data_IF_434301414771
#
_entry.id   IF_434301414771
#
_cell.length_a   1.000
_cell.length_b   1.000
_cell.length_c   1.000
_cell.angle_alpha   90.00
_cell.angle_beta   90.00
_cell.angle_gamma   90.00
#
_symmetry.space_group_name_H-M   'P 1'
#
loop_
_entity.id
_entity.type
_entity.pdbx_description
1 polymer ?
#
# COMPACT_ATOMS: atom_id res chain seq x y z
N UNK A 1 46.26 1.69 -71.96
CA UNK A 1 46.80 1.96 -71.39
C UNK A 1 46.28 1.17 -69.87
N UNK A 2 46.38 0.35 -69.43
CA UNK A 2 47.78 -0.21 -69.10
C UNK A 2 48.02 -0.13 -67.59
N UNK A 3 47.55 -0.82 -66.05
CA UNK A 3 48.09 -1.28 -65.23
C UNK A 3 47.25 -1.47 -64.28
N UNK A 4 47.02 -3.34 -64.19
CA UNK A 4 47.75 -4.14 -63.28
C UNK A 4 48.66 -3.71 -62.09
N UNK A 5 48.15 -4.48 -60.88
CA UNK A 5 48.92 -4.13 -59.73
C UNK A 5 47.99 -4.95 -58.31
N UNK A 6 48.53 -6.23 -58.37
CA UNK A 6 48.61 -7.00 -57.49
C UNK A 6 47.75 -7.35 -56.51
N UNK A 7 47.25 -8.56 -55.87
CA UNK A 7 46.63 -8.37 -54.56
C UNK A 7 47.93 -9.06 -53.61
N UNK A 8 47.72 -8.31 -52.60
CA UNK A 8 48.78 -8.87 -51.16
C UNK A 8 47.86 -10.06 -50.68
N UNK A 9 48.10 -11.00 -50.25
CA UNK A 9 48.54 -12.03 -49.26
C UNK A 9 47.82 -12.11 -47.88
N UNK A 10 47.22 -13.14 -47.94
CA UNK A 10 46.42 -13.62 -46.44
C UNK A 10 47.70 -14.47 -45.67
N UNK A 11 47.86 -13.27 -44.82
CA UNK A 11 48.26 -14.02 -43.49
C UNK A 11 47.18 -13.97 -42.38
N UNK A 12 47.22 -15.20 -41.73
CA UNK A 12 45.82 -15.08 -40.89
C UNK A 12 46.84 -14.23 -39.55
N UNK A 13 45.50 -13.13 -39.16
CA UNK A 13 45.73 -12.52 -38.18
C UNK A 13 44.87 -12.94 -36.70
N UNK A 14 46.17 -13.27 -35.89
CA UNK A 14 45.17 -13.61 -34.49
C UNK A 14 44.20 -13.21 -34.08
N UNK A 15 43.59 -14.20 -33.06
CA UNK A 15 42.60 -14.22 -32.16
C UNK A 15 42.68 -12.98 -31.09
N UNK A 16 42.04 -11.67 -31.22
CA UNK A 16 42.24 -10.80 -30.28
C UNK A 16 40.90 -10.13 -30.20
N UNK A 17 39.95 -10.51 -29.28
CA UNK A 17 39.40 -9.18 -28.71
C UNK A 17 38.11 -8.99 -29.22
N UNK A 18 37.21 -9.47 -29.47
CA UNK A 18 35.75 -8.97 -29.74
C UNK A 18 35.26 -8.44 -27.83
N UNK A 19 35.69 -6.80 -27.90
CA UNK A 19 35.01 -6.12 -27.15
C UNK A 19 33.52 -6.56 -27.19
N UNK A 20 32.94 -7.09 -26.44
CA UNK A 20 31.84 -7.29 -25.58
C UNK A 20 31.30 -5.80 -25.48
N UNK A 21 30.32 -4.41 -25.89
CA UNK A 21 30.23 -3.38 -25.70
C UNK A 21 29.19 -4.03 -24.62
N UNK A 22 29.80 -3.57 -23.43
CA UNK A 22 28.97 -3.83 -22.09
C UNK A 22 27.38 -3.29 -22.20
N UNK A 23 26.56 -4.29 -21.55
CA UNK A 23 25.12 -4.42 -21.39
C UNK A 23 24.38 -2.99 -20.96
N UNK A 24 24.13 -1.64 -21.80
CA UNK A 24 23.74 -0.62 -21.74
C UNK A 24 22.50 -0.88 -20.71
N UNK A 25 22.21 -0.38 -19.41
CA UNK A 25 21.65 -1.02 -18.08
C UNK A 25 20.20 -0.26 -18.59
N UNK A 26 19.12 -0.75 -18.87
CA UNK A 26 17.66 -0.09 -19.40
C UNK A 26 17.38 0.44 -18.37
N UNK A 27 18.16 0.57 -17.05
CA UNK A 27 17.60 1.41 -15.82
C UNK A 27 18.10 3.08 -15.79
N UNK A 28 18.70 3.14 -16.50
CA UNK A 28 19.63 4.32 -16.67
C UNK A 28 18.23 5.21 -17.51
N UNK A 29 17.64 6.22 -16.32
CA UNK A 29 16.89 7.51 -16.91
C UNK A 29 15.63 7.56 -15.91
N UNK A 30 15.30 5.82 -15.30
CA UNK A 30 13.97 6.22 -14.37
C UNK A 30 14.48 6.61 -12.86
N UNK A 31 13.74 7.35 -12.89
CA UNK A 31 14.18 8.50 -11.52
C UNK A 31 13.10 7.94 -10.72
N UNK A 32 13.34 6.36 -10.20
CA UNK A 32 12.40 5.80 -9.17
C UNK A 32 13.46 5.82 -7.73
N UNK A 33 13.58 6.87 -7.29
CA UNK A 33 13.84 7.26 -6.18
C UNK A 33 13.12 6.66 -4.81
N UNK A 34 13.26 5.51 -4.46
CA UNK A 34 12.61 5.22 -3.12
C UNK A 34 13.76 5.20 -1.93
N UNK A 35 13.71 5.88 -1.22
CA UNK A 35 14.58 5.79 0.33
C UNK A 35 14.49 4.25 0.80
N UNK A 36 15.96 3.63 1.60
CA UNK A 36 16.14 2.87 1.94
C UNK A 36 15.28 2.50 3.24
N UNK A 37 14.28 1.44 2.98
CA UNK A 37 13.48 1.12 4.30
C UNK A 37 14.24 0.28 5.63
N UNK A 38 14.68 1.48 6.21
CA UNK A 38 15.40 0.51 7.81
C UNK A 38 14.88 -0.06 8.68
N UNK A 39 14.80 -1.45 8.46
CA UNK A 39 14.00 -2.19 9.72
C UNK A 39 13.25 -3.46 9.13
N UNK A 40 13.60 -3.94 8.15
CA UNK A 40 13.17 -5.48 8.08
C UNK A 40 14.21 -6.81 8.69
N UNK A 41 13.44 -7.28 9.50
CA UNK A 41 14.23 -8.50 10.26
C UNK A 41 13.42 -9.36 9.73
N UNK A 42 14.06 -10.90 9.49
CA UNK A 42 14.24 -11.72 8.21
C UNK A 42 13.06 -12.72 8.29
N UNK A 43 12.32 -12.40 9.43
CA UNK A 43 11.16 -13.82 9.65
C UNK A 43 9.87 -13.03 9.27
N UNK A 44 9.05 -13.15 8.21
CA UNK A 44 7.90 -12.87 8.06
C UNK A 44 6.61 -14.40 8.17
N UNK A 45 6.78 -14.61 9.46
CA UNK A 45 5.44 -15.64 9.68
C UNK A 45 4.00 -15.41 9.56
N UNK A 46 3.26 -16.27 8.66
CA UNK A 46 2.05 -15.74 8.40
C UNK A 46 1.06 -15.84 9.75
N UNK A 47 1.51 -14.64 10.05
CA UNK A 47 0.21 -13.99 11.32
C UNK A 47 -0.95 -13.88 10.91
N UNK A 48 -1.91 -14.55 11.43
CA UNK A 48 -3.77 -14.51 11.47
C UNK A 48 -4.09 -12.80 11.36
N UNK A 49 -4.71 -12.64 10.32
CA UNK A 49 -5.12 -11.13 9.89
C UNK A 49 -6.18 -10.88 11.19
N UNK A 50 -6.41 -10.07 11.63
CA UNK A 50 -7.53 -9.35 12.69
C UNK A 50 -8.58 -9.03 11.88
N UNK A 51 -9.51 -9.31 12.06
CA UNK A 51 -10.85 -9.06 11.44
C UNK A 51 -11.73 -8.37 12.47
N UNK A 52 -12.15 -6.97 11.88
CA UNK A 52 -13.07 -6.24 13.05
C UNK A 52 -14.16 -7.10 12.75
N UNK A 53 -15.22 -7.51 13.80
CA UNK A 53 -16.03 -8.38 14.10
C UNK A 53 -17.24 -7.43 14.87
N UNK A 54 -17.44 -6.26 15.16
CA UNK A 54 -18.28 -5.80 15.81
C UNK A 54 -19.46 -5.31 15.45
N UNK A 55 -19.48 -5.59 14.63
CA UNK A 55 -21.31 -5.46 13.67
C UNK A 55 -20.72 -3.93 12.86
N UNK A 56 -19.68 -3.18 12.84
CA UNK A 56 -19.68 -2.63 12.74
C UNK A 56 -18.63 -1.73 11.28
N UNK A 57 -18.03 -0.93 10.57
CA UNK A 57 -17.40 -0.69 9.51
C UNK A 57 -16.10 -0.84 10.49
N UNK A 58 -14.64 -1.30 9.98
CA UNK A 58 -13.98 -1.44 10.45
C UNK A 58 -12.30 -0.36 8.91
N UNK A 59 -11.48 0.27 10.17
CA UNK A 59 -10.34 0.64 8.85
C UNK A 59 -9.65 0.17 8.97
N UNK A 60 -8.64 -0.11 8.14
CA UNK A 60 -7.08 -0.64 7.97
C UNK A 60 -6.40 -0.19 6.95
N UNK A 61 -5.07 0.04 7.17
CA UNK A 61 -4.18 0.15 6.64
C UNK A 61 -3.75 -0.79 6.00
N UNK A 62 -3.46 -1.22 4.65
CA UNK A 62 -3.04 -1.91 3.89
C UNK A 62 -1.55 -1.56 3.11
N UNK A 63 -0.89 -2.59 3.12
CA UNK A 63 0.39 -2.31 2.43
C UNK A 63 0.91 -3.66 1.55
N UNK A 64 1.86 -3.51 0.13
CA UNK A 64 2.27 -4.87 -0.49
C UNK A 64 3.40 -3.98 -0.77
N UNK A 65 4.44 -4.67 -1.25
CA UNK A 65 5.77 -4.62 -2.05
C UNK A 65 6.12 -5.67 -2.69
N UNK A 66 6.84 -5.08 -3.68
CA UNK A 66 7.64 -6.04 -4.84
C UNK A 66 8.79 -7.17 -5.09
N UNK A 67 8.49 -7.90 -5.32
CA UNK A 67 10.06 -8.78 -4.79
C UNK A 67 11.09 -8.13 -5.60
N UNK A 68 11.92 -8.77 -4.46
CA UNK A 68 13.70 -7.96 -4.67
C UNK A 68 14.10 -6.71 -4.69
N UNK A 69 12.70 -5.78 -4.05
CA UNK A 69 12.75 -4.29 -3.98
C UNK A 69 13.59 -3.91 -5.35
N UNK A 70 13.71 -4.24 -6.25
CA UNK A 70 14.09 -3.80 -7.69
C UNK A 70 13.01 -4.15 -8.83
N UNK A 71 12.23 -4.28 -8.71
CA UNK A 71 10.58 -4.03 -9.46
C UNK A 71 10.18 -2.70 -9.24
N UNK A 72 10.35 -1.91 -9.76
CA UNK A 72 9.50 -0.48 -9.85
C UNK A 72 8.64 -0.16 -11.07
N UNK A 73 7.39 0.28 -10.67
CA UNK A 73 6.70 0.98 -11.23
C UNK A 73 6.96 2.37 -11.87
N UNK A 74 6.43 2.42 -13.27
CA UNK A 74 6.82 3.27 -13.95
C UNK A 74 5.22 4.49 -13.67
N UNK A 75 5.65 5.42 -14.55
CA UNK A 75 4.09 6.34 -14.32
C UNK A 75 2.49 5.54 -14.81
N UNK A 76 3.23 4.51 -16.00
CA UNK A 76 1.93 3.87 -16.61
C UNK A 76 1.22 2.89 -15.24
N UNK A 77 2.68 2.12 -15.19
CA UNK A 77 2.16 1.41 -13.61
C UNK A 77 1.62 1.41 -12.75
N UNK A 78 2.03 2.87 -12.25
CA UNK A 78 1.01 3.32 -10.96
C UNK A 78 -0.20 3.71 -11.59
N UNK A 79 -1.09 4.53 -12.37
CA UNK A 79 -1.93 4.76 -13.24
C UNK A 79 -2.59 3.09 -13.15
N UNK A 80 -1.85 2.06 -13.94
CA UNK A 80 -2.81 0.79 -13.75
C UNK A 80 -3.37 0.01 -12.71
N UNK A 81 -2.21 0.34 -11.77
CA UNK A 81 -1.96 -0.25 -10.58
C UNK A 81 -3.54 0.38 -9.52
N UNK A 82 -4.10 1.71 -9.86
CA UNK A 82 -4.55 2.57 -9.26
C UNK A 82 -5.61 2.05 -10.16
N UNK A 83 -6.03 1.78 -11.09
CA UNK A 83 -7.17 1.69 -11.96
C UNK A 83 -7.74 0.19 -11.42
N UNK A 84 -6.68 -0.51 -11.16
CA UNK A 84 -7.35 -2.01 -10.72
C UNK A 84 -7.77 -2.05 -9.41
N UNK A 85 -7.53 -1.12 -8.59
CA UNK A 85 -7.20 -1.00 -7.08
C UNK A 85 -8.47 -0.35 -6.84
N UNK A 86 -8.94 0.80 -7.69
CA UNK A 86 -10.15 1.09 -7.52
C UNK A 86 -11.67 0.78 -7.88
N UNK A 87 -11.34 0.10 -9.63
CA UNK A 87 -12.43 -0.91 -9.71
C UNK A 87 -12.69 -2.04 -8.57
N UNK A 88 -11.64 -2.50 -8.01
CA UNK A 88 -11.95 -3.92 -7.24
C UNK A 88 -12.77 -3.09 -6.06
N UNK A 89 -12.14 -2.22 -5.40
CA UNK A 89 -12.44 -1.34 -4.19
C UNK A 89 -14.19 -1.33 -4.28
N UNK A 90 -14.34 -0.45 -5.28
CA UNK A 90 -16.11 -0.49 -5.76
C UNK A 90 -16.99 -1.55 -5.65
N UNK A 91 -16.38 -2.77 -6.23
CA UNK A 91 -17.06 -3.59 -6.68
C UNK A 91 -17.36 -4.72 -5.31
N UNK A 92 -15.83 -4.41 -4.05
CA UNK A 92 -16.09 -5.04 -3.43
C UNK A 92 -16.39 -4.31 -2.36
N UNK A 93 -17.40 -3.31 -2.36
CA UNK A 93 -17.47 -2.44 -1.63
C UNK A 93 -16.91 -2.07 -0.39
N UNK A 94 -15.65 -1.50 -0.62
CA UNK A 94 -14.67 -1.03 0.24
C UNK A 94 -14.26 0.55 -0.20
N UNK A 95 -14.59 1.13 1.20
CA UNK A 95 -14.22 2.30 0.63
C UNK A 95 -12.92 2.79 0.66
N UNK A 96 -11.92 3.28 -0.24
CA UNK A 96 -10.28 4.11 -0.29
C UNK A 96 -10.35 5.02 0.49
N UNK A 97 -10.08 5.89 1.52
CA UNK A 97 -9.82 6.66 2.52
C UNK A 97 -8.58 7.49 1.68
N UNK A 98 -7.62 7.17 1.63
CA UNK A 98 -6.81 7.50 1.00
C UNK A 98 -5.41 6.72 0.51
N UNK A 99 -4.63 6.82 -0.32
CA UNK A 99 -3.62 5.81 -0.81
C UNK A 99 -2.47 6.61 -1.08
N UNK A 100 -1.18 5.71 -1.80
CA UNK A 100 -0.04 6.53 -2.02
C UNK A 100 0.38 5.09 -2.83
N UNK A 101 1.06 5.13 -4.01
CA UNK A 101 1.36 4.33 -4.90
C UNK A 101 3.15 4.91 -5.24
N UNK A 102 4.20 3.87 -4.27
CA UNK A 102 5.71 4.07 -4.76
C UNK A 102 6.15 3.48 -6.22
N UNK A 103 7.05 3.87 -6.27
CA UNK A 103 7.89 2.64 -7.43
C UNK A 103 7.38 1.23 -7.16
N UNK A 104 8.34 0.70 -5.92
CA UNK A 104 8.39 -0.64 -5.42
C UNK A 104 7.54 -1.13 -4.49
N UNK A 105 6.00 -0.45 -3.73
CA UNK A 105 5.38 -0.77 -3.24
C UNK A 105 4.06 0.64 -3.00
N UNK A 106 2.84 0.40 -2.10
CA UNK A 106 2.10 1.23 -2.11
C UNK A 106 1.29 0.82 -0.36
N UNK A 107 0.50 1.90 -0.21
CA UNK A 107 -0.17 1.82 0.69
C UNK A 107 -1.81 2.21 0.62
N UNK A 108 -2.52 1.94 1.47
CA UNK A 108 -3.91 2.45 1.05
C UNK A 108 -4.53 2.25 2.69
N UNK A 109 -5.13 3.72 3.13
CA UNK A 109 -5.95 3.18 3.88
C UNK A 109 -7.54 3.19 3.47
N UNK A 110 -8.25 2.16 4.07
CA UNK A 110 -9.37 1.45 3.22
C UNK A 110 -10.40 1.19 4.63
N UNK A 111 -12.13 1.56 4.65
CA UNK A 111 -12.74 1.30 5.44
C UNK A 111 -13.57 0.23 4.37
N UNK A 112 -13.86 -1.05 5.34
CA UNK A 112 -14.54 -2.03 4.83
C UNK A 112 -15.58 -1.95 5.96
N UNK A 113 -17.06 -1.87 5.40
CA UNK A 113 -18.26 -2.24 6.00
C UNK A 113 -18.84 -3.04 6.47
N UNK A 114 -19.54 -2.88 7.62
CA UNK A 114 -20.38 -4.46 7.68
C UNK A 114 -21.13 -5.25 6.92
N UNK A 115 -20.58 -6.01 6.51
CA UNK A 115 -20.75 -6.93 5.66
C UNK A 115 -22.08 -7.14 5.09
N UNK A 116 -22.91 -8.16 6.43
CA UNK A 116 -24.68 -8.00 6.57
C UNK A 116 -25.39 -7.26 6.03
N UNK A 117 -25.14 -6.10 6.64
CA UNK A 117 -25.81 -4.51 6.45
C UNK A 117 -25.95 -4.12 5.21
N UNK A 118 -24.28 -4.02 4.60
CA UNK A 118 -23.63 -3.92 3.07
C UNK A 118 -24.75 -4.78 1.89
N UNK A 119 -24.62 -6.26 2.78
CA UNK A 119 -25.48 -7.38 1.24
C UNK A 119 -26.63 -7.06 1.29
N UNK A 120 -27.17 -6.73 2.65
CA UNK A 120 -28.71 -6.61 2.17
C UNK A 120 -29.35 -5.42 2.18
N UNK A 121 -28.31 -4.19 1.99
CA UNK A 121 -28.34 -2.94 1.00
C UNK A 121 -28.23 -2.81 0.28
N UNK A 122 -27.52 -3.62 -0.48
CA UNK A 122 -27.26 -3.82 -2.18
C UNK A 122 -28.18 -4.91 -2.90
N UNK A 123 -28.36 -5.90 -2.25
CA UNK A 123 -29.02 -7.55 -3.04
C UNK A 123 -30.30 -7.96 -1.90
N UNK A 124 -30.49 -7.12 -1.12
CA UNK A 124 -31.61 -7.38 -0.35
C UNK A 124 -31.19 -8.64 0.07
N UNK A 125 -32.32 -9.35 1.30
CA UNK A 125 -32.31 -10.38 1.83
C UNK A 125 -32.28 -11.80 1.25
N UNK A 126 -31.48 -12.88 1.93
CA UNK A 126 -31.48 -13.86 0.92
C UNK A 126 -32.63 -14.18 0.65
N UNK A 127 -33.24 -14.63 -0.32
CA UNK A 127 -34.36 -15.47 -1.36
C UNK A 127 -35.17 -14.13 -1.56
N UNK A 128 -35.12 -12.75 -1.55
CA UNK A 128 -35.64 -11.34 -1.93
C UNK A 128 -35.92 -11.27 -3.36
N UNK A 129 -36.80 -10.91 -4.01
CA UNK A 129 -37.01 -10.58 -5.23
C UNK A 129 -35.95 -9.91 -5.77
N UNK A 130 -35.83 -10.05 -6.95
CA UNK A 130 -34.84 -9.09 -7.52
C UNK A 130 -33.39 -9.00 -7.37
N UNK A 131 -33.31 -9.48 -5.77
CA UNK A 131 -31.32 -9.49 -5.62
C UNK A 131 -30.77 -10.48 -6.34
N UNK A 132 -31.04 -10.95 -7.14
CA UNK A 132 -29.89 -11.77 -8.23
C UNK A 132 -29.74 -11.04 -9.56
N UNK A 133 -30.85 -9.93 -10.05
CA UNK A 133 -30.66 -8.74 -10.84
C UNK A 133 -29.91 -7.76 -10.60
N UNK A 134 -30.07 -7.04 -9.37
CA UNK A 134 -29.04 -6.70 -8.84
C UNK A 134 -27.44 -7.23 -8.68
N UNK A 135 -27.54 -8.27 -7.87
CA UNK A 135 -26.02 -8.70 -8.48
C UNK A 135 -25.60 -8.69 -9.58
N UNK A 136 -26.26 -9.27 -10.99
CA UNK A 136 -25.75 -9.09 -11.94
C UNK A 136 -25.57 -7.58 -12.45
N UNK A 137 -26.50 -6.91 -12.35
CA UNK A 137 -25.72 -5.42 -12.23
C UNK A 137 -24.58 -5.26 -11.78
N UNK A 138 -24.48 -5.46 -10.54
CA UNK A 138 -23.25 -4.72 -10.06
C UNK A 138 -21.65 -5.84 -10.43
N UNK A 139 -21.99 -7.09 -11.12
CA UNK A 139 -20.72 -7.50 -11.77
C UNK A 139 -20.74 -7.00 -12.65
N UNK A 140 -21.30 -5.97 -13.54
CA UNK A 140 -21.05 -4.84 -14.40
C UNK A 140 -19.75 -3.80 -14.36
N UNK A 141 -19.91 -4.02 -12.94
CA UNK A 141 -18.47 -2.96 -12.61
C UNK A 141 -16.86 -3.90 -12.67
N UNK A 142 -17.03 -5.00 -13.06
CA UNK A 142 -15.60 -5.90 -13.19
C UNK A 142 -16.07 -6.34 -14.67
N UNK A 143 -17.08 -7.24 -15.22
CA UNK A 143 -17.15 -8.19 -16.28
C UNK A 143 -17.95 -7.00 -17.35
N UNK A 144 -17.63 -7.53 -18.64
CA UNK A 144 -18.51 -7.55 -19.60
C UNK A 144 -20.20 -7.38 -20.18
N UNK A 145 -20.68 -6.64 -20.56
CA UNK A 145 -21.97 -7.14 -21.09
C UNK A 145 -22.04 -7.84 -21.44
N UNK A 146 -21.48 -8.69 -22.27
CA UNK A 146 -21.86 -10.09 -22.79
C UNK A 146 -21.74 -11.02 -21.66
N UNK A 147 -20.42 -11.23 -20.78
CA UNK A 147 -20.01 -12.31 -19.71
C UNK A 147 -20.91 -12.11 -18.71
N UNK A 148 -21.63 -11.25 -18.62
CA UNK A 148 -23.07 -11.00 -17.68
C UNK A 148 -23.84 -11.58 -18.19
N UNK A 149 -24.45 -11.09 -19.24
CA UNK A 149 -25.50 -11.81 -19.94
C UNK A 149 -25.53 -13.36 -20.30
N UNK A 150 -24.19 -13.79 -20.67
CA UNK A 150 -23.79 -15.54 -20.72
C UNK A 150 -24.26 -15.60 -19.62
N UNK A 151 -23.88 -15.33 -18.59
CA UNK A 151 -23.83 -16.25 -16.63
C UNK A 151 -25.34 -16.33 -16.63
N UNK A 152 -26.52 -14.95 -16.98
CA UNK A 152 -27.72 -15.25 -16.39
C UNK A 152 -28.10 -16.53 -17.19
N UNK A 153 -27.86 -16.42 -18.78
CA UNK A 153 -28.77 -17.68 -19.36
C UNK A 153 -28.21 -18.80 -19.21
N UNK A 154 -26.65 -19.17 -18.43
CA UNK A 154 -26.00 -20.25 -18.07
C UNK A 154 -26.91 -20.50 -16.73
N UNK A 155 -27.25 -19.53 -15.60
CA UNK A 155 -28.21 -19.22 -14.58
C UNK A 155 -29.27 -20.26 -14.85
N UNK A 156 -30.06 -19.46 -15.52
CA UNK A 156 -31.26 -19.09 -15.86
C UNK A 156 -31.51 -21.20 -16.24
N UNK A 157 -30.80 -21.44 -17.61
CA UNK A 157 -30.66 -22.78 -18.34
C UNK A 157 -29.97 -23.84 -16.83
N UNK A 158 -29.46 -23.24 -16.10
CA UNK A 158 -29.01 -24.90 -14.79
C UNK A 158 -30.02 -24.86 -14.08
N UNK A 159 -31.23 -23.69 -13.79
CA UNK A 159 -31.81 -23.75 -12.73
C UNK A 159 -32.76 -25.01 -13.24
N UNK A 160 -33.71 -25.15 -14.76
CA UNK A 160 -33.90 -25.78 -15.39
C UNK A 160 -34.20 -27.44 -15.49
N UNK A 161 -32.62 -27.76 -14.77
CA UNK A 161 -32.06 -28.76 -15.12
C UNK A 161 -32.72 -29.54 -13.17
N UNK A 162 -33.04 -29.13 -13.24
CA UNK A 162 -33.77 -29.56 -11.95
C UNK A 162 -33.24 -28.67 -10.09
N UNK A 163 -33.40 -29.41 -9.18
CA UNK A 163 -33.41 -28.56 -7.82
C UNK A 163 -31.40 -28.95 -7.78
N UNK A 164 -31.24 -30.24 -8.24
CA UNK A 164 -29.41 -30.09 -7.63
C UNK A 164 -28.65 -28.98 -8.66
N UNK A 165 -29.46 -28.75 -9.89
CA UNK A 165 -28.05 -27.51 -10.68
C UNK A 165 -28.96 -26.36 -10.09
N UNK A 166 -29.86 -25.67 -9.53
CA UNK A 166 -30.56 -24.69 -8.79
C UNK A 166 -29.29 -24.24 -7.79
N UNK A 167 -29.24 -25.62 -6.80
CA UNK A 167 -28.72 -25.39 -5.58
C UNK A 167 -27.08 -24.47 -6.62
N UNK A 168 -26.61 -25.67 -7.06
CA UNK A 168 -25.33 -24.99 -7.49
C UNK A 168 -25.08 -23.14 -7.68
N UNK A 169 -25.97 -23.27 -8.02
CA UNK A 169 -26.06 -21.77 -8.94
C UNK A 169 -26.22 -20.65 -7.38
N UNK A 170 -26.93 -20.91 -6.60
CA UNK A 170 -27.25 -20.40 -5.07
C UNK A 170 -25.57 -20.35 -4.39
N UNK A 171 -24.80 -21.25 -4.55
CA UNK A 171 -23.38 -21.56 -4.42
C UNK A 171 -22.50 -21.04 -4.80
N UNK A 172 -22.87 -20.55 -6.35
CA UNK A 172 -21.90 -19.51 -6.98
C UNK A 172 -22.30 -17.91 -6.63
N UNK A 173 -23.54 -18.09 -6.61
CA UNK A 173 -23.96 -16.65 -6.24
C UNK A 173 -23.37 -15.87 -4.40
N UNK A 174 -23.44 -17.10 -4.04
CA UNK A 174 -23.35 -16.66 -2.30
C UNK A 174 -21.33 -16.87 -2.93
N UNK A 175 -20.53 -17.12 -3.49
CA UNK A 175 -19.11 -17.48 -3.76
C UNK A 175 -18.80 -16.32 -4.63
N UNK A 176 -19.53 -15.47 -5.30
CA UNK A 176 -19.30 -14.13 -6.02
C UNK A 176 -19.69 -13.40 -4.50
N UNK A 177 -20.36 -13.25 -3.65
CA UNK A 177 -20.99 -12.38 -2.86
C UNK A 177 -19.80 -12.65 -1.67
N UNK A 178 -19.30 -13.27 -1.54
CA UNK A 178 -17.85 -13.43 -0.38
C UNK A 178 -16.72 -12.77 -0.74
N UNK A 179 -16.73 -12.69 -2.10
CA UNK A 179 -15.35 -11.00 -2.15
C UNK A 179 -15.74 -9.70 -2.07
N UNK A 180 -16.71 -9.61 -1.58
CA UNK A 180 -17.64 -8.49 -0.82
C UNK A 180 -17.39 -7.90 0.21
N UNK A 181 -16.83 -7.15 1.10
CA UNK A 181 -16.70 -6.44 2.69
C UNK A 181 -15.19 -7.34 3.06
N UNK A 182 -14.55 -7.52 2.25
CA UNK A 182 -13.79 -8.76 3.08
C UNK A 182 -12.32 -8.14 2.05
N UNK A 183 -11.45 -7.53 2.73
CA UNK A 183 -10.05 -6.54 2.39
C UNK A 183 -9.26 -7.53 1.66
N UNK A 184 -9.48 -9.22 2.69
CA UNK A 184 -8.27 -10.26 1.96
C UNK A 184 -8.92 -10.33 0.13
N UNK A 185 -9.63 -11.20 -0.04
CA UNK A 185 -10.46 -10.87 -1.13
C UNK A 185 -10.18 -10.07 -1.94
N UNK A 186 -10.45 -8.61 -1.60
CA UNK A 186 -10.49 -7.46 -2.35
C UNK A 186 -8.39 -7.12 -2.45
N UNK A 187 -7.65 -7.58 -1.68
CA UNK A 187 -6.04 -7.63 -2.18
C UNK A 187 -5.62 -8.51 -2.63
N UNK A 188 -5.91 -9.65 -2.55
CA UNK A 188 -5.90 -11.12 -3.51
C UNK A 188 -6.12 -10.88 -4.95
N UNK A 189 -7.37 -10.32 -5.11
CA UNK A 189 -7.78 -9.74 -6.64
C UNK A 189 -6.96 -8.83 -6.96
N UNK A 190 -6.69 -7.52 -6.30
CA UNK A 190 -5.61 -6.67 -6.98
C UNK A 190 -5.00 -7.01 -7.27
N UNK A 191 -4.19 -7.54 -6.42
CA UNK A 191 -2.63 -8.64 -6.58
C UNK A 191 -2.33 -9.33 -7.69
N UNK A 192 -3.50 -10.16 -7.95
CA UNK A 192 -3.84 -11.22 -9.15
C UNK A 192 -3.87 -10.55 -10.22
N UNK A 193 -5.02 -9.42 -10.56
CA UNK A 193 -4.98 -8.92 -11.87
C UNK A 193 -3.97 -8.32 -12.04
N UNK A 194 -3.33 -7.58 -11.29
CA UNK A 194 -1.94 -6.53 -11.35
C UNK A 194 -0.69 -7.08 -11.76
N UNK A 195 -0.90 -8.40 -11.12
CA UNK A 195 0.60 -9.77 -11.01
C UNK A 195 0.08 -9.75 -12.72
N UNK A 196 -1.04 -10.34 -13.41
CA UNK A 196 -0.87 -10.98 -14.44
C UNK A 196 -1.09 -9.34 -15.64
N UNK A 197 -1.23 -8.61 -15.72
CA UNK A 197 -1.03 -7.42 -16.60
C UNK A 197 0.13 -6.72 -16.72
N UNK A 198 1.12 -6.55 -15.26
CA UNK A 198 2.47 -6.77 -15.11
C UNK A 198 3.20 -7.51 -16.04
N UNK A 199 3.19 -8.51 -15.65
CA UNK A 199 3.67 -9.99 -16.11
C UNK A 199 3.63 -9.58 -17.77
N UNK A 200 2.35 -9.59 -18.12
CA UNK A 200 2.69 -9.50 -19.30
C UNK A 200 2.89 -8.40 -20.37
N UNK A 201 3.15 -7.52 -19.86
CA UNK A 201 3.15 -6.06 -20.54
C UNK A 201 4.71 -6.14 -20.31
N UNK A 202 5.85 -7.58 -19.28
CA UNK A 202 7.00 -6.86 -19.14
C UNK A 202 7.73 -8.49 -19.84
N UNK A 203 6.91 -9.38 -20.24
CA UNK A 203 6.89 -10.72 -20.66
C UNK A 203 7.54 -11.80 -19.97
N UNK A 204 7.55 -10.78 -18.54
CA UNK A 204 8.02 -11.89 -17.36
C UNK A 204 6.47 -12.75 -16.78
N UNK A 205 7.49 -13.92 -16.28
CA UNK A 205 6.72 -15.21 -15.94
C UNK A 205 7.37 -15.08 -13.64
N UNK A 206 5.99 -15.83 -12.91
CA UNK A 206 6.47 -15.27 -11.91
C UNK A 206 5.94 -14.73 -10.66
N UNK A 207 6.22 -14.57 -9.92
CA UNK A 207 5.79 -14.13 -8.87
C UNK A 207 6.19 -12.73 -8.54
N UNK A 208 5.41 -11.63 -8.39
CA UNK A 208 5.24 -9.85 -8.46
C UNK A 208 5.45 -9.60 -7.21
N UNK A 209 5.27 -10.18 -6.45
CA UNK A 209 4.65 -9.33 -4.44
C UNK A 209 5.60 -10.60 -4.10
N UNK A 210 6.26 -9.72 -2.95
CA UNK A 210 7.10 -10.24 -2.02
C UNK A 210 6.52 -11.33 -0.91
N UNK A 211 5.22 -11.13 -0.31
CA UNK A 211 4.78 -11.88 0.55
C UNK A 211 3.19 -11.35 0.60
N UNK A 212 2.56 -12.03 0.91
CA UNK A 212 0.79 -11.41 1.82
C UNK A 212 1.20 -10.32 1.87
N UNK A 213 -0.20 -9.07 1.38
CA UNK A 213 -0.22 -7.95 2.00
C UNK A 213 -0.59 -8.10 3.71
N UNK A 214 0.09 -6.98 4.11
CA UNK A 214 0.35 -6.67 5.51
C UNK A 214 -0.68 -5.82 5.71
N UNK A 215 -1.99 -5.82 6.85
CA UNK A 215 -2.87 -5.14 7.01
C UNK A 215 -2.89 -4.61 8.92
N UNK A 216 -3.02 -3.59 9.20
CA UNK A 216 -3.40 -3.06 10.23
C UNK A 216 -4.20 -2.50 10.59
N UNK A 217 -5.31 -3.15 11.62
CA UNK A 217 -6.65 -2.42 12.10
C UNK A 217 -6.39 -1.24 12.54
N UNK A 218 -7.06 -0.52 12.55
CA UNK A 218 -6.92 1.26 12.82
C UNK A 218 -8.13 0.83 13.69
N UNK A 219 -8.11 0.84 15.27
CA UNK A 219 -8.95 0.44 15.76
C UNK A 219 -8.42 1.09 17.11
N UNK A 220 -8.96 2.30 18.20
CA UNK A 220 -8.74 2.74 19.31
C UNK A 220 -9.79 2.01 20.36
N UNK A 221 -9.34 1.06 21.51
CA UNK A 221 -9.78 0.59 22.26
C UNK A 221 -9.59 1.19 23.90
N UNK A 222 -10.69 0.86 24.46
CA UNK A 222 -10.22 1.89 26.39
C UNK A 222 -9.98 0.79 26.81
N UNK A 223 -9.03 0.98 28.32
CA UNK A 223 -8.79 0.22 29.48
C UNK A 223 -9.90 -0.84 29.51
N UNK A 224 -11.18 -0.80 29.08
CA UNK A 224 -11.92 -1.93 29.55
C UNK A 224 -12.02 -2.79 28.15
N UNK A 225 -11.55 -2.73 27.24
CA UNK A 225 -11.16 -3.27 25.70
C UNK A 225 -12.45 -2.90 25.02
N UNK A 226 -13.24 -1.88 25.44
CA UNK A 226 -14.03 -1.95 24.05
C UNK A 226 -13.64 -0.26 23.19
N UNK A 227 -14.31 -0.38 22.09
CA UNK A 227 -14.15 0.33 20.49
C UNK A 227 -13.93 1.86 21.20
N UNK A 228 -13.52 2.69 21.33
CA UNK A 228 -13.44 4.32 21.50
C UNK A 228 -13.48 4.93 20.01
N UNK A 229 -14.79 5.40 19.61
CA UNK A 229 -14.81 5.62 18.00
C UNK A 229 -14.41 7.16 18.00
N UNK A 230 -14.03 8.09 19.25
CA UNK A 230 -13.32 9.08 18.38
C UNK A 230 -11.72 9.36 18.25
N UNK A 231 -11.19 8.18 19.39
CA UNK A 231 -9.72 8.26 19.43
C UNK A 231 -9.63 7.11 18.24
N UNK A 232 -10.46 6.10 17.90
CA UNK A 232 -10.28 5.46 16.48
C UNK A 232 -9.76 6.64 15.36
N UNK A 233 -10.89 7.60 15.35
CA UNK A 233 -11.13 8.66 13.89
C UNK A 233 -10.32 9.57 14.14
N UNK A 234 -9.39 9.85 15.18
CA UNK A 234 -7.87 10.60 15.13
C UNK A 234 -7.06 9.68 14.78
N UNK A 235 -6.67 8.46 14.97
CA UNK A 235 -5.64 7.86 14.37
C UNK A 235 -6.40 7.38 13.40
N UNK A 236 -7.44 7.46 12.63
CA UNK A 236 -7.25 7.04 10.93
C UNK A 236 -6.64 8.65 10.36
N UNK A 237 -6.90 9.71 10.90
CA UNK A 237 -6.58 11.21 10.64
C UNK A 237 -5.23 11.45 10.24
N UNK A 238 -4.28 10.85 11.40
CA UNK A 238 -2.78 10.93 11.68
C UNK A 238 -2.33 9.69 10.52
N UNK A 239 -2.89 8.31 10.74
CA UNK A 239 -2.91 7.12 9.56
C UNK A 239 -2.97 7.88 7.91
N UNK A 240 -3.59 8.51 7.52
CA UNK A 240 -4.52 8.91 6.29
C UNK A 240 -2.67 10.04 5.83
N UNK A 241 -2.50 11.14 6.58
CA UNK A 241 -1.85 12.02 6.71
C UNK A 241 -0.69 11.35 6.93
N UNK A 242 0.15 10.16 7.07
CA UNK A 242 1.20 9.29 7.41
C UNK A 242 1.46 9.22 5.69
N UNK A 243 0.56 8.27 5.09
CA UNK A 243 0.16 7.75 4.09
C UNK A 243 1.03 8.89 2.90
N UNK A 244 -0.03 10.13 2.62
CA UNK A 244 -0.20 10.56 1.85
C UNK A 244 1.56 11.63 2.17
N UNK A 245 2.34 11.48 3.37
CA UNK A 245 3.58 11.74 3.42
C UNK A 245 4.69 11.03 2.75
N UNK A 246 4.69 9.79 2.59
CA UNK A 246 5.44 8.78 2.29
C UNK A 246 6.35 9.33 1.20
N UNK A 247 5.82 9.83 0.04
CA UNK A 247 6.69 10.58 -1.38
C UNK A 247 7.55 11.53 -0.39
N UNK A 248 7.48 12.68 0.42
CA UNK A 248 8.14 13.61 1.24
C UNK A 248 9.25 12.45 1.71
N UNK A 249 8.88 11.73 2.43
CA UNK A 249 9.96 10.72 3.59
C UNK A 249 10.46 10.32 2.51
N UNK A 250 10.29 9.58 0.82
CA UNK A 250 10.93 8.67 0.36
C UNK A 250 12.24 10.09 -0.31
N UNK A 251 11.94 11.00 0.18
CA UNK A 251 12.64 12.23 -0.58
C UNK A 251 12.47 12.09 -2.30
N UNK A 252 11.07 12.33 -2.96
CA UNK A 252 10.78 12.00 -4.02
C UNK A 252 10.12 13.32 -4.28
N UNK A 253 9.71 14.19 -3.53
CA UNK A 253 9.26 15.64 -3.84
C UNK A 253 9.60 16.34 -2.44
N UNK A 254 9.38 17.61 -2.99
CA UNK A 254 9.49 18.41 -1.25
C UNK A 254 8.13 18.24 -0.77
N UNK A 255 7.15 18.39 -1.52
CA UNK A 255 6.06 18.76 -0.73
C UNK A 255 4.78 17.46 -1.33
N UNK A 256 4.29 17.15 -0.26
CA UNK A 256 3.06 16.27 -0.42
C UNK A 256 1.86 16.65 -1.59
N UNK A 257 1.77 17.54 -2.25
CA UNK A 257 0.82 17.69 -3.07
C UNK A 257 1.53 18.04 -4.45
N UNK A 258 2.86 17.35 -4.97
CA UNK A 258 3.81 17.44 -6.15
C UNK A 258 3.60 15.70 -6.21
N UNK A 259 3.30 15.06 -5.51
CA UNK A 259 3.17 13.40 -5.83
C UNK A 259 1.87 12.88 -5.96
N UNK A 260 1.64 12.97 -7.81
CA UNK A 260 0.87 12.60 -8.33
C UNK A 260 -0.25 11.61 -8.17
N UNK A 261 0.48 10.47 -7.41
CA UNK A 261 -0.02 9.16 -7.12
C UNK A 261 -0.65 8.81 -6.02
N UNK A 262 -0.95 10.19 -5.06
CA UNK A 262 -1.22 10.11 -3.12
C UNK A 262 -2.46 10.78 -3.63
N UNK A 263 -3.45 10.18 -2.61
CA UNK A 263 -4.90 10.54 -2.04
C UNK A 263 -5.09 11.68 -1.98
N UNK A 264 -3.77 12.53 -1.51
CA UNK A 264 -3.77 14.32 -1.32
C UNK A 264 -3.92 14.97 -2.84
N UNK A 265 -2.81 14.21 -3.00
CA UNK A 265 -2.75 14.93 -4.87
C UNK A 265 -4.21 14.59 -5.70
N UNK A 266 -4.19 13.35 -5.92
CA UNK A 266 -5.66 13.44 -6.36
C UNK A 266 -6.60 14.56 -5.76
N UNK A 267 -6.84 14.53 -4.88
CA UNK A 267 -8.18 15.24 -4.03
C UNK A 267 -7.97 16.81 -4.33
N UNK A 268 -6.58 17.55 -4.78
CA UNK A 268 -6.34 18.67 -5.17
C UNK A 268 -6.53 18.48 -6.20
N UNK A 269 -6.40 17.37 -7.64
CA UNK A 269 -6.97 17.50 -8.80
C UNK A 269 -8.10 17.82 -8.84
N UNK A 270 -9.08 17.46 -7.73
CA UNK A 270 -10.74 17.38 -7.87
C UNK A 270 -10.86 15.97 -7.98
N UNK A 271 -10.22 14.81 -7.77
CA UNK A 271 -10.78 13.51 -7.80
C UNK A 271 -12.00 13.27 -6.72
N UNK A 272 -13.15 12.86 -6.91
CA UNK A 272 -14.37 12.73 -6.61
C UNK A 272 -14.12 12.00 -5.40
N UNK A 273 -13.61 10.80 -5.86
CA UNK A 273 -13.51 9.26 -4.90
C UNK A 273 -12.32 9.64 -3.83
N UNK A 274 -10.89 10.69 -4.25
CA UNK A 274 -9.87 10.84 -3.43
C UNK A 274 -10.87 12.07 -1.69
N UNK A 275 -11.23 12.43 -2.63
CA UNK A 275 -12.15 13.96 -2.30
C UNK A 275 -13.39 13.25 -1.07
N UNK A 276 -14.20 12.47 -1.46
CA UNK A 276 -14.89 11.47 -0.58
C UNK A 276 -14.35 10.57 0.53
N UNK A 277 -12.75 9.96 0.33
CA UNK A 277 -12.50 9.25 1.36
C UNK A 277 -11.82 10.38 1.99
N UNK A 278 -10.81 11.54 1.77
CA UNK A 278 -10.29 12.41 2.77
C UNK A 278 -11.56 12.99 3.39
N UNK A 279 -12.58 13.35 3.04
CA UNK A 279 -13.80 13.63 3.48
C UNK A 279 -14.38 12.88 4.85
N UNK A 280 -14.58 11.35 4.45
CA UNK A 280 -14.86 10.40 5.42
C UNK A 280 -14.11 10.21 6.33
N UNK A 281 -12.16 10.56 6.12
CA UNK A 281 -11.90 10.50 7.56
C UNK A 281 -11.64 11.78 8.04
N UNK A 282 -11.71 13.01 7.73
CA UNK A 282 -11.94 14.49 8.30
C UNK A 282 -13.33 14.28 9.00
N UNK A 283 -14.70 13.11 8.96
CA UNK A 283 -15.70 13.52 9.36
C UNK A 283 -16.76 14.42 8.65
N UNK A 284 -16.40 14.43 7.39
CA UNK A 284 -17.09 15.71 6.99
C UNK A 284 -17.64 15.38 5.18
N UNK A 285 -18.84 16.41 4.76
CA UNK A 285 -19.53 15.90 3.77
C UNK A 285 -18.17 16.35 2.33
N UNK A 286 -18.58 15.59 1.26
CA UNK A 286 -17.63 16.06 0.16
C UNK A 286 -17.67 17.56 -0.24
N UNK A 287 -19.12 18.12 -0.09
CA UNK A 287 -19.68 19.65 -0.55
C UNK A 287 -18.40 20.80 0.04
N UNK A 288 -18.28 20.10 1.72
CA UNK A 288 -17.54 20.93 2.56
C UNK A 288 -15.83 20.71 1.92
N UNK A 289 -15.26 20.50 1.29
CA UNK A 289 -14.08 19.87 1.14
C UNK A 289 -13.67 21.17 0.51
N UNK A 290 -13.90 22.22 -0.53
CA UNK A 290 -13.39 23.48 -0.92
C UNK A 290 -13.22 24.08 0.50
N UNK A 291 -13.89 24.43 1.39
CA UNK A 291 -14.31 25.17 2.70
C UNK A 291 -13.08 24.84 3.77
N UNK A 292 -13.03 24.26 4.57
CA UNK A 292 -12.70 23.97 5.54
C UNK A 292 -11.42 22.95 6.07
N UNK A 293 -12.14 21.66 5.21
CA UNK A 293 -11.62 20.39 5.18
C UNK A 293 -9.89 20.60 4.04
N UNK A 294 -9.96 20.80 3.33
CA UNK A 294 -8.94 21.10 2.59
C UNK A 294 -7.71 21.49 2.92
N UNK A 295 -8.04 22.98 3.96
CA UNK A 295 -6.71 23.35 4.55
C UNK A 295 -6.61 22.50 5.73
N UNK A 296 -7.50 22.01 6.19
CA UNK A 296 -7.52 21.43 7.44
C UNK A 296 -6.58 20.11 7.29
N UNK A 297 -6.54 19.51 6.60
CA UNK A 297 -5.89 18.36 6.14
C UNK A 297 -4.63 18.53 5.67
N UNK A 298 -4.59 20.11 4.89
CA UNK A 298 -3.12 20.74 4.03
C UNK A 298 -2.32 20.77 5.25
N UNK A 299 -2.67 21.33 6.14
CA UNK A 299 -2.26 21.46 7.68
C UNK A 299 -1.67 19.96 8.05
N UNK A 300 -2.26 19.10 7.94
CA UNK A 300 -1.52 17.99 8.39
C UNK A 300 -0.52 17.18 7.46
N UNK A 301 -0.65 17.44 6.25
CA UNK A 301 0.76 17.35 5.73
C UNK A 301 1.55 17.99 4.57
N UNK A 302 1.23 19.91 5.64
CA UNK A 302 2.10 20.54 5.25
C UNK A 302 3.66 20.39 5.81
N UNK A 303 4.28 19.21 6.35
CA UNK A 303 5.44 19.14 6.18
C UNK A 303 6.64 18.77 5.17
N UNK A 304 8.03 19.52 5.02
CA UNK A 304 8.56 19.18 4.26
C UNK A 304 9.54 18.41 3.85
N UNK A 305 10.20 17.67 3.11
CA UNK A 305 11.50 17.50 3.30
C UNK A 305 12.28 17.64 4.32
N UNK A 306 13.24 16.84 5.16
CA UNK A 306 14.29 17.23 5.62
C UNK A 306 15.38 17.18 4.94
N UNK A 307 16.37 18.31 5.09
CA UNK A 307 17.76 18.83 4.59
C UNK A 307 18.62 17.49 5.44
N UNK A 308 19.35 17.41 4.42
CA UNK A 308 20.51 16.15 4.95
C UNK A 308 21.53 16.97 6.23
N UNK A 309 21.25 16.38 7.33
CA UNK A 309 21.55 16.67 8.79
C UNK A 309 20.40 16.88 9.73
N UNK A 310 19.27 17.55 8.91
CA UNK A 310 18.12 18.22 9.85
C UNK A 310 17.41 17.06 10.53
N UNK A 311 17.20 17.07 11.94
CA UNK A 311 16.05 16.66 12.83
C UNK A 311 14.66 16.79 12.65
N UNK A 312 13.78 15.96 11.99
CA UNK A 312 12.40 16.03 12.60
C UNK A 312 11.81 16.50 14.31
N UNK A 313 11.10 17.67 14.08
CA UNK A 313 10.92 18.01 15.69
C UNK A 313 10.48 16.54 15.93
N UNK A 314 10.35 16.72 17.67
CA UNK A 314 9.41 15.54 18.36
C UNK A 314 8.13 14.85 17.90
N UNK A 315 7.24 16.14 17.65
CA UNK A 315 5.72 16.07 17.02
C UNK A 315 5.65 16.15 15.74
N UNK A 316 6.96 16.00 14.63
CA UNK A 316 6.67 16.06 13.43
C UNK A 316 6.10 14.19 12.86
N UNK A 317 5.00 14.26 12.26
CA UNK A 317 4.76 13.06 11.71
C UNK A 317 5.50 11.73 11.10
N UNK A 318 6.50 12.73 10.65
CA UNK A 318 7.28 12.19 9.92
C UNK A 318 8.63 11.41 10.15
N UNK A 319 8.68 11.68 11.73
CA UNK A 319 9.49 10.59 12.62
C UNK A 319 8.60 9.20 12.92
N UNK A 320 7.12 9.70 13.14
CA UNK A 320 6.27 8.50 13.70
C UNK A 320 5.44 7.18 12.51
N UNK A 321 5.84 7.72 10.82
CA UNK A 321 4.99 6.81 10.00
C UNK A 321 6.10 5.70 10.05
N UNK A 322 7.37 5.04 10.69
CA UNK A 322 7.73 4.02 10.51
C UNK A 322 7.36 3.01 11.79
N UNK A 323 6.74 3.86 12.86
CA UNK A 323 6.08 2.63 14.09
C UNK A 323 5.01 2.27 13.87
N UNK A 324 3.72 2.59 12.99
CA UNK A 324 2.72 2.75 12.19
C UNK A 324 2.58 1.57 11.34
N UNK A 325 3.75 0.83 10.72
CA UNK A 325 3.53 0.06 10.03
C UNK A 325 4.58 -0.81 10.27
N UNK A 326 5.02 -1.02 11.50
CA UNK A 326 5.36 -2.57 12.00
C UNK A 326 4.19 -3.05 13.07
N UNK A 327 3.32 -2.47 13.71
CA UNK A 327 2.14 -3.13 14.25
C UNK A 327 0.91 -4.16 13.74
N UNK A 328 0.08 -4.89 14.47
CA UNK A 328 -0.89 -5.42 13.95
C UNK A 328 -2.51 -4.50 14.04
N UNK A 329 -2.39 -3.70 14.95
CA UNK A 329 -3.26 -3.01 15.29
C UNK A 329 -2.70 -2.02 15.84
N UNK A 330 -3.10 -0.65 15.70
CA UNK A 330 -2.61 0.98 15.72
C UNK A 330 -3.86 1.58 16.58
N UNK A 331 -3.53 1.67 17.78
CA UNK A 331 -4.65 2.45 18.50
C UNK A 331 -5.19 1.32 20.11
N UNK A 332 -4.62 0.39 20.24
CA UNK A 332 -4.59 -0.44 21.61
C UNK A 332 -4.55 0.15 22.65
N UNK A 333 -4.87 0.50 23.69
CA UNK A 333 -4.36 1.38 24.89
C UNK A 333 -3.08 0.53 25.18
N UNK A 334 -3.27 -1.22 25.52
CA UNK A 334 -1.45 -1.51 25.18
C UNK A 334 -0.07 -0.84 24.63
N UNK A 335 -1.06 -0.63 23.19
CA UNK A 335 0.03 -0.12 22.15
C UNK A 335 0.29 1.54 22.35
N UNK A 336 -0.37 2.55 23.29
CA UNK A 336 0.04 3.27 23.29
C UNK A 336 0.95 3.41 24.60
N UNK A 337 0.12 3.19 25.74
CA UNK A 337 0.86 2.85 26.68
C UNK A 337 2.46 2.11 27.05
N UNK A 338 2.25 1.16 26.07
CA UNK A 338 4.27 -0.10 25.62
C UNK A 338 4.62 0.44 24.86
N UNK A 339 4.31 1.58 23.35
CA UNK A 339 5.17 1.97 22.74
C UNK A 339 5.67 3.63 23.62
N UNK A 340 5.01 4.51 24.17
CA UNK A 340 5.11 5.43 24.91
C UNK A 340 6.07 5.02 26.05
N UNK A 341 6.11 4.07 27.09
CA UNK A 341 6.85 3.63 27.96
C UNK A 341 8.01 3.18 27.28
N UNK A 342 8.41 1.89 26.66
CA UNK A 342 8.88 1.26 25.85
C UNK A 342 10.16 2.05 25.05
N UNK A 343 9.76 3.42 24.56
CA UNK A 343 10.36 4.18 23.99
C UNK A 343 10.88 5.67 24.43
N UNK A 344 10.19 5.69 25.82
CA UNK A 344 10.68 6.75 26.66
C UNK A 344 11.78 6.93 26.50
N UNK A 345 12.48 5.91 27.37
CA UNK A 345 14.06 6.41 27.60
C UNK A 345 15.15 6.54 26.21
N UNK A 346 14.42 5.78 24.99
CA UNK A 346 15.19 6.22 23.77
C UNK A 346 15.08 7.22 23.11
N UNK A 347 13.62 7.77 23.23
CA UNK A 347 13.52 9.10 23.11
C UNK A 347 13.88 9.96 23.66
N UNK A 348 14.57 10.07 24.83
CA UNK A 348 15.55 10.78 25.87
C UNK A 348 17.36 10.20 25.20
N UNK A 349 17.58 9.29 24.93
CA UNK A 349 19.00 8.95 24.93
C UNK A 349 19.67 9.05 23.30
N UNK A 350 18.70 9.34 22.67
CA UNK A 350 19.08 9.44 21.05
C UNK A 350 19.93 10.91 21.19
N UNK A 351 19.24 12.41 21.93
CA UNK A 351 19.86 13.55 21.55
C UNK A 351 20.92 13.62 22.19
N UNK A 352 21.84 12.51 22.62
CA UNK A 352 23.01 12.83 23.10
C UNK A 352 24.13 12.24 22.16
N UNK A 353 23.67 11.13 21.25
CA UNK A 353 24.27 10.26 20.56
C UNK A 353 24.59 10.73 19.16
N UNK A 354 24.23 11.95 18.70
CA UNK A 354 24.68 12.71 17.50
C UNK A 354 24.87 13.51 17.40
N UNK A 355 25.73 13.90 18.54
CA UNK A 355 26.74 15.09 18.79
C UNK A 355 28.21 14.41 18.62
N UNK A 356 29.07 14.24 17.64
CA UNK A 356 30.30 14.41 17.79
C UNK A 356 31.06 13.18 16.01
N UNK A 357 31.24 14.06 15.14
CA UNK A 357 31.70 14.06 13.91
C UNK A 357 33.43 13.35 13.93
N UNK A 358 33.54 13.00 12.78
CA UNK A 358 34.64 13.19 12.42
C UNK A 358 36.17 11.99 12.63
N UNK A 359 36.38 11.89 11.55
CA UNK A 359 37.83 11.13 10.98
C UNK A 359 38.27 9.75 11.54
N UNK A 360 38.34 8.96 10.23
CA UNK A 360 39.40 8.01 10.03
C UNK A 360 40.26 7.46 10.73
N UNK A 361 40.28 6.06 10.51
CA UNK A 361 41.73 5.52 10.26
C UNK A 361 42.11 4.56 11.72
N UNK A 362 42.65 3.44 11.66
CA UNK A 362 43.35 2.68 12.16
C UNK A 362 43.07 1.62 13.65
N UNK A 363 43.82 0.68 13.95
CA UNK A 363 43.35 -0.31 14.40
C UNK A 363 43.19 -0.34 16.02
N UNK A 364 42.64 -1.60 16.29
CA UNK A 364 42.07 -2.03 17.88
C UNK A 364 43.33 -2.60 18.17
N UNK A 365 43.75 -1.47 19.56
CA UNK A 365 44.62 -2.49 20.35
C UNK A 365 44.25 -2.27 21.96
N UNK A 366 44.06 -3.52 22.55
CA UNK A 366 43.26 -3.33 24.01
C UNK A 366 44.64 -2.93 25.11
N UNK A 367 44.55 -2.17 26.30
CA UNK A 367 44.98 -2.01 26.97
C UNK A 367 44.58 -1.09 28.47
N UNK A 368 44.35 -1.98 29.27
CA UNK A 368 43.52 -2.21 30.43
C UNK A 368 44.70 -1.12 31.64
N UNK A 369 43.92 -0.60 32.95
CA UNK A 369 44.29 -0.16 33.90
C UNK A 369 42.94 0.08 34.93
N UNK A 370 42.77 -0.40 35.78
CA UNK A 370 43.14 -0.83 36.68
C UNK A 370 42.79 0.96 37.77
N UNK A 371 41.69 0.67 38.87
CA UNK A 371 41.83 1.57 39.75
C UNK A 371 40.87 0.98 40.80
N UNK A 372 41.26 0.90 41.77
CA UNK A 372 40.65 0.18 43.02
C UNK A 372 39.89 1.89 44.18
N UNK A 373 38.93 1.39 44.93
CA UNK A 373 38.71 2.17 46.34
C UNK A 373 37.42 3.16 46.06
N UNK A 374 36.66 3.34 47.02
CA UNK A 374 36.10 2.55 48.32
C UNK A 374 36.03 3.52 49.17
N UNK A 375 34.78 3.29 50.40
CA UNK A 375 34.12 4.36 51.61
C UNK A 375 33.24 4.84 51.01
N UNK A 376 31.95 4.62 51.85
CA UNK A 376 31.49 3.50 52.69
C UNK A 376 29.96 3.49 53.10
#
# INVERSE_FOLDING_TARGET
MNAFGSAPNVQPVSDDMVKESEPVDPLVGVKALTGVYVGMHRKSFRRKRIRGDDGRSNVYHVMSRTCGGDVFFDDLEKEAFLIVLRKLARFSGIQILTFCIMGNHFHALVRVPHRPSWLESKFGLPGAAGGEARLLAHLGLLYSKTHVAALKAEWESMRQQGEGMARLVEERIEALKARMCNVSEWMREVKVRFSRWYNRRHERQGTLWMAPFKSVLVEARDRAGRRSNEHTEDIAKVMAACIDLNPVRAGLVERAEEYRWSGWSAALDGDKGAIAGLCAVMHCKPAEWLGYVKPLYGEKVSERRLSPGEEARPSSLLRHIPAMSKSLVVGSAAYFEEDYERSKEHYQRKRKALSIGSIAGVEVHALGTGFRGGGG
#
